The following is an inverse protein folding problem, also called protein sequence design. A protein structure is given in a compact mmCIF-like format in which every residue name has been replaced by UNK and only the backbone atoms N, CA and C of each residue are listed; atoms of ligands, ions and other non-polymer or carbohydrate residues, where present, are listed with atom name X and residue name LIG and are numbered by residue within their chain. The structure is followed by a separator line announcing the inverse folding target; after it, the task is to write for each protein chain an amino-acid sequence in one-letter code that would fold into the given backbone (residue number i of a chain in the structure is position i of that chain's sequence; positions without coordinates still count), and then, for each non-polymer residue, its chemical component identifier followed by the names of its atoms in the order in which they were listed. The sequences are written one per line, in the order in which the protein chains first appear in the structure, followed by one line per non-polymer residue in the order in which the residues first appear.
data_IF_352962423051
#
_entry.id   IF_352962423051
#
_cell.length_a   1.000
_cell.length_b   1.000
_cell.length_c   1.000
_cell.angle_alpha   90.00
_cell.angle_beta   90.00
_cell.angle_gamma   90.00
#
_symmetry.space_group_name_H-M   'P 1'
#
loop_
_entity.id
_entity.type
_entity.pdbx_description
1 polymer ?
#
# COMPACT_ATOMS: atom_id res chain seq x y z
N UNK A 1 -2.31 19.26 -16.41
CA UNK A 1 -1.82 19.13 -15.16
C UNK A 1 -0.94 20.57 -14.42
N UNK A 2 -1.02 21.76 -15.10
CA UNK A 2 -0.53 23.06 -14.31
C UNK A 2 -1.57 22.96 -12.97
N UNK A 3 -2.96 22.39 -13.19
CA UNK A 3 -3.95 22.62 -12.14
C UNK A 3 -4.08 22.15 -11.42
N UNK A 4 -3.20 20.58 -11.24
CA UNK A 4 -3.66 19.18 -10.11
C UNK A 4 -2.16 19.74 -9.69
N UNK A 5 -0.83 20.20 -10.46
CA UNK A 5 0.71 20.13 -9.27
C UNK A 5 0.58 20.64 -8.35
N UNK A 6 1.15 19.54 -7.06
CA UNK A 6 1.24 20.20 -5.77
C UNK A 6 -0.20 19.98 -5.35
N UNK A 7 -1.40 19.79 -5.75
CA UNK A 7 -2.67 19.66 -4.89
C UNK A 7 -3.16 18.22 -5.24
N UNK A 8 -3.11 17.78 -6.16
CA UNK A 8 -3.76 16.40 -6.45
C UNK A 8 -2.67 15.28 -7.11
N UNK A 9 -2.84 14.11 -6.35
CA UNK A 9 -1.91 13.19 -7.47
C UNK A 9 -3.17 13.08 -8.68
N UNK A 10 -2.08 11.83 -9.55
CA UNK A 10 -2.90 11.41 -10.64
C UNK A 10 -2.66 10.19 -10.96
N UNK A 11 -3.47 9.39 -11.79
CA UNK A 11 -4.06 8.31 -12.16
C UNK A 11 -3.97 8.90 -13.76
N UNK A 12 -3.30 8.43 -14.66
CA UNK A 12 -3.26 9.12 -15.97
C UNK A 12 -3.16 7.50 -16.80
N UNK A 13 -4.51 7.77 -17.43
CA UNK A 13 -4.96 6.15 -18.70
C UNK A 13 -4.22 6.96 -19.66
N UNK A 14 -3.35 5.78 -20.40
CA UNK A 14 -2.67 6.21 -21.55
C UNK A 14 -3.66 5.21 -22.67
N UNK A 15 -4.42 5.54 -23.97
CA UNK A 15 -4.78 4.99 -24.80
C UNK A 15 -4.24 5.20 -25.57
N UNK A 16 -3.50 3.92 -26.23
CA UNK A 16 -2.62 3.79 -27.67
C UNK A 16 -3.77 3.92 -28.81
N UNK A 17 -3.16 4.84 -29.67
CA UNK A 17 -3.91 4.90 -30.93
C UNK A 17 -3.04 4.70 -32.14
N UNK A 18 -3.26 4.68 -33.38
CA UNK A 18 -2.26 4.59 -34.52
C UNK A 18 -1.77 5.82 -35.10
N UNK A 19 -3.11 7.05 -34.29
CA UNK A 19 -2.43 8.36 -34.55
C UNK A 19 -1.77 9.13 -33.56
N UNK A 20 -0.90 8.08 -32.88
CA UNK A 20 -0.28 9.00 -31.68
C UNK A 20 0.61 8.13 -31.57
N UNK A 21 1.86 7.56 -32.42
CA UNK A 21 2.91 7.04 -32.57
C UNK A 21 3.67 6.99 -30.73
N UNK A 22 4.07 8.23 -30.46
CA UNK A 22 4.48 8.57 -29.43
C UNK A 22 3.96 9.24 -28.26
N UNK A 23 2.95 8.43 -27.63
CA UNK A 23 2.25 9.01 -26.50
C UNK A 23 2.60 8.75 -25.41
N UNK A 24 3.33 7.82 -25.58
CA UNK A 24 4.08 7.12 -23.91
C UNK A 24 5.14 8.30 -23.70
N UNK A 25 6.03 8.72 -24.68
CA UNK A 25 7.03 9.09 -24.26
C UNK A 25 6.61 10.70 -24.26
N UNK A 26 5.49 11.71 -24.85
CA UNK A 26 5.23 12.31 -24.52
C UNK A 26 4.66 12.34 -22.87
N UNK A 27 3.63 11.52 -22.63
CA UNK A 27 3.35 11.69 -21.38
C UNK A 27 4.41 11.73 -20.23
N UNK A 28 5.54 10.72 -20.48
CA UNK A 28 6.36 11.12 -19.43
C UNK A 28 7.28 12.34 -19.78
N UNK A 29 7.13 12.85 -20.98
CA UNK A 29 7.98 13.86 -20.85
C UNK A 29 6.97 15.39 -20.31
N UNK A 30 5.73 15.32 -20.14
CA UNK A 30 4.80 16.27 -19.94
C UNK A 30 4.48 16.19 -18.26
N UNK A 31 4.94 14.45 -17.55
CA UNK A 31 4.87 14.22 -16.33
C UNK A 31 5.61 15.12 -15.53
N UNK A 32 7.45 14.42 -15.85
CA UNK A 32 8.51 15.18 -15.77
C UNK A 32 8.27 16.66 -15.60
N UNK A 33 7.81 17.45 -16.34
CA UNK A 33 8.40 18.65 -17.22
C UNK A 33 7.23 19.48 -15.75
N UNK A 34 6.46 18.59 -15.56
CA UNK A 34 5.11 19.77 -14.71
C UNK A 34 5.61 19.26 -13.23
N UNK A 35 6.34 18.52 -12.72
CA UNK A 35 7.07 17.82 -11.51
C UNK A 35 6.54 16.87 -10.85
N UNK A 36 5.54 15.93 -11.48
CA UNK A 36 4.62 14.55 -11.10
C UNK A 36 6.12 13.75 -11.33
N UNK A 37 5.92 12.85 -10.28
CA UNK A 37 6.77 11.51 -9.99
C UNK A 37 6.28 10.27 -9.46
N UNK A 38 7.00 9.48 -8.72
CA UNK A 38 6.19 8.23 -8.81
C UNK A 38 5.34 8.60 -6.94
N UNK A 39 5.71 9.24 -6.29
CA UNK A 39 5.00 9.90 -4.97
C UNK A 39 3.64 10.34 -5.51
N UNK A 40 3.37 10.96 -6.66
CA UNK A 40 2.01 11.72 -6.74
C UNK A 40 1.30 11.31 -8.44
N UNK A 41 1.85 10.55 -8.75
CA UNK A 41 1.58 10.02 -10.21
C UNK A 41 1.22 8.79 -10.10
N UNK A 42 0.83 7.76 -11.23
CA UNK A 42 0.64 6.31 -11.80
C UNK A 42 0.09 6.60 -12.84
N UNK A 43 0.80 5.51 -13.72
CA UNK A 43 0.32 5.41 -15.10
C UNK A 43 -0.52 4.24 -15.14
N UNK A 44 -1.63 4.50 -15.86
CA UNK A 44 -2.72 3.05 -16.03
C UNK A 44 -2.55 2.73 -17.90
N UNK A 45 -3.65 1.59 -18.32
CA UNK A 45 -3.40 1.70 -19.44
C UNK A 45 -4.32 0.02 -19.52
N UNK A 46 -4.97 0.04 -20.26
CA UNK A 46 -5.63 -1.49 -20.82
C UNK A 46 -4.81 -2.20 -22.15
N UNK A 47 -3.48 -1.55 -22.22
CA UNK A 47 -2.54 -2.34 -23.35
C UNK A 47 -1.37 -2.45 -22.39
N UNK A 48 -1.13 -3.93 -22.47
CA UNK A 48 0.23 -4.19 -21.60
C UNK A 48 1.39 -3.80 -22.40
N UNK A 49 1.47 -3.80 -23.34
CA UNK A 49 2.72 -3.28 -24.57
C UNK A 49 2.83 -1.61 -24.06
N UNK A 50 2.06 -0.66 -23.87
CA UNK A 50 1.62 0.45 -23.61
C UNK A 50 2.47 0.57 -22.33
N UNK A 51 2.50 0.01 -21.02
CA UNK A 51 3.12 -0.11 -20.04
C UNK A 51 4.40 -0.35 -19.98
N UNK A 52 4.99 -1.21 -20.28
CA UNK A 52 6.46 -2.01 -20.90
C UNK A 52 7.15 -1.04 -21.48
N UNK A 53 6.29 -0.06 -22.41
CA UNK A 53 7.25 0.95 -22.98
C UNK A 53 7.07 2.00 -22.10
N UNK A 54 6.36 2.01 -21.26
CA UNK A 54 6.53 3.57 -20.27
C UNK A 54 7.41 2.67 -19.16
N UNK A 55 7.85 1.79 -18.51
CA UNK A 55 8.45 1.12 -18.18
C UNK A 55 9.89 1.35 -18.85
N UNK A 56 10.38 1.12 -19.77
CA UNK A 56 11.52 0.97 -20.21
C UNK A 56 12.14 2.60 -20.37
N UNK A 57 11.01 3.77 -20.57
CA UNK A 57 11.06 5.28 -20.67
C UNK A 57 11.44 5.86 -19.12
N UNK A 58 10.46 5.48 -18.49
CA UNK A 58 10.61 6.07 -17.20
C UNK A 58 9.82 4.52 -15.94
N UNK A 59 10.87 3.55 -16.03
CA UNK A 59 10.51 2.63 -14.56
C UNK A 59 10.06 3.25 -13.14
N UNK A 60 10.73 4.43 -13.09
CA UNK A 60 9.98 4.85 -11.62
C UNK A 60 8.60 5.35 -11.40
N UNK A 61 7.97 5.50 -12.55
CA UNK A 61 6.59 5.47 -12.25
C UNK A 61 5.92 4.33 -12.30
N UNK A 62 5.18 4.28 -11.19
CA UNK A 62 4.13 3.43 -11.13
C UNK A 62 3.13 2.97 -12.13
N UNK A 63 3.16 1.63 -12.67
CA UNK A 63 2.17 1.51 -13.70
C UNK A 63 0.94 0.34 -13.16
N UNK A 64 -0.10 0.91 -13.65
CA UNK A 64 -1.52 -0.13 -13.73
C UNK A 64 -2.34 -0.87 -14.71
N UNK A 65 -2.10 -2.24 -14.67
CA UNK A 65 -2.86 -2.87 -15.57
C UNK A 65 -4.59 -2.47 -15.66
N UNK A 66 -4.66 -1.90 -16.54
CA UNK A 66 -6.46 -2.05 -16.69
C UNK A 66 -7.18 -3.71 -17.24
N UNK A 67 -8.13 -3.87 -16.77
CA UNK A 67 -8.55 -5.10 -16.71
C UNK A 67 -9.94 -4.68 -16.78
N UNK A 68 -10.73 -4.66 -17.81
CA UNK A 68 -11.93 -4.87 -17.95
C UNK A 68 -12.79 -6.43 -18.26
N UNK A 69 -11.69 -7.36 -18.06
CA UNK A 69 -12.32 -8.81 -18.01
C UNK A 69 -11.38 -9.82 -16.71
N UNK A 70 -11.61 -10.19 -15.92
CA UNK A 70 -10.48 -10.31 -15.05
C UNK A 70 -10.27 -12.30 -15.73
N UNK A 71 -9.88 -13.00 -16.99
CA UNK A 71 -9.65 -13.92 -17.72
C UNK A 71 -8.54 -14.10 -17.75
N UNK A 72 -7.59 -14.50 -16.87
CA UNK A 72 -6.07 -15.19 -17.23
C UNK A 72 -5.35 -15.02 -16.13
N UNK A 73 -4.21 -15.82 -16.50
CA UNK A 73 -2.77 -16.00 -15.61
C UNK A 73 -2.16 -14.02 -15.75
N UNK A 74 -3.05 -13.03 -15.51
CA UNK A 74 -1.84 -11.97 -15.42
C UNK A 74 -1.11 -11.41 -14.62
N UNK A 75 -1.28 -11.43 -13.17
CA UNK A 75 -1.07 -11.48 -12.13
C UNK A 75 0.74 -11.51 -12.28
N UNK A 76 1.59 -12.40 -12.78
CA UNK A 76 2.87 -12.03 -12.83
C UNK A 76 3.57 -11.52 -14.36
N UNK A 77 2.87 -10.57 -14.45
CA UNK A 77 3.71 -9.03 -15.47
C UNK A 77 4.17 -8.42 -15.20
N UNK A 78 5.61 -8.85 -15.40
CA UNK A 78 6.06 -7.54 -14.48
C UNK A 78 6.35 -5.73 -15.01
N UNK A 79 5.26 -5.55 -15.79
CA UNK A 79 5.68 -4.25 -15.78
C UNK A 79 4.35 -3.62 -15.32
N UNK A 80 3.85 -4.21 -14.41
CA UNK A 80 2.10 -4.04 -13.92
C UNK A 80 2.85 -3.86 -12.60
N UNK A 81 2.68 -3.15 -11.50
CA UNK A 81 3.01 -2.79 -10.09
C UNK A 81 1.42 -2.98 -9.54
N UNK A 82 0.51 -2.32 -10.05
CA UNK A 82 -0.61 -3.09 -9.49
C UNK A 82 -2.00 -3.19 -10.86
N UNK A 83 -3.27 -3.42 -10.16
CA UNK A 83 -4.24 -4.22 -11.32
C UNK A 83 -5.55 -2.99 -11.08
N UNK A 84 -5.97 -2.64 -11.88
CA UNK A 84 -7.27 -1.54 -11.93
C UNK A 84 -8.42 -2.42 -12.99
N UNK A 85 -9.50 -3.09 -11.61
CA UNK A 85 -10.17 -4.00 -12.21
C UNK A 85 -11.95 -3.66 -12.15
N UNK A 86 -12.36 -4.00 -13.06
CA UNK A 86 -14.16 -3.65 -12.89
C UNK A 86 -14.35 -4.64 -11.69
N UNK A 87 -15.43 -4.30 -10.73
CA UNK A 87 -15.86 -4.80 -9.51
C UNK A 87 -16.08 -5.96 -9.75
N UNK A 88 -17.21 -6.57 -10.56
CA UNK A 88 -17.64 -7.63 -11.04
C UNK A 88 -16.77 -9.41 -10.97
N UNK A 89 -15.57 -8.87 -11.27
CA UNK A 89 -14.24 -9.58 -11.67
C UNK A 89 -13.46 -9.62 -10.26
N UNK A 90 -13.53 -8.82 -9.33
CA UNK A 90 -12.87 -9.01 -7.88
C UNK A 90 -13.51 -9.91 -7.10
N UNK A 91 -12.47 -10.99 -6.10
CA UNK A 91 -12.65 -11.96 -5.32
C UNK A 91 -11.72 -11.93 -4.52
N UNK A 92 -11.78 -12.77 -3.66
CA UNK A 92 -11.20 -12.52 -2.34
C UNK A 92 -9.73 -13.28 -2.83
N UNK A 93 -9.96 -14.36 -3.37
CA UNK A 93 -8.81 -14.90 -4.29
C UNK A 93 -8.05 -14.25 -4.95
N UNK A 94 -8.44 -13.21 -5.90
CA UNK A 94 -7.66 -12.34 -7.15
C UNK A 94 -6.93 -11.82 -5.97
N UNK A 95 -7.64 -11.04 -4.83
CA UNK A 95 -6.66 -9.98 -4.51
C UNK A 95 -5.55 -10.38 -3.35
N UNK A 96 -6.08 -11.83 -3.03
CA UNK A 96 -4.67 -12.87 -2.30
C UNK A 96 -3.93 -12.81 -3.26
N UNK A 97 -4.07 -13.36 -4.23
CA UNK A 97 -3.28 -13.80 -5.29
C UNK A 97 -2.10 -12.37 -6.00
N UNK A 98 -2.87 -11.23 -5.92
CA UNK A 98 -1.98 -10.36 -6.61
C UNK A 98 -1.32 -9.62 -5.11
N UNK A 99 -1.71 -9.91 -3.73
CA UNK A 99 -1.14 -9.61 -2.75
C UNK A 99 -0.04 -10.00 -2.49
N UNK A 100 0.12 -11.66 -2.81
CA UNK A 100 1.37 -12.48 -2.67
C UNK A 100 2.72 -12.05 -3.17
N UNK A 101 2.49 -11.50 -4.49
CA UNK A 101 3.18 -11.15 -5.68
C UNK A 101 3.68 -9.78 -5.07
N UNK A 102 3.43 -8.90 -4.08
CA UNK A 102 3.53 -7.74 -3.55
C UNK A 102 3.19 -6.62 -4.42
N UNK A 103 1.90 -6.72 -5.34
CA UNK A 103 1.53 -5.91 -5.94
C UNK A 103 -0.30 -5.42 -5.54
N UNK A 104 -0.86 -4.64 -5.68
CA UNK A 104 -1.51 -3.96 -5.61
C UNK A 104 -3.33 -3.89 -6.53
N UNK A 105 -4.54 -3.77 -5.82
CA UNK A 105 -5.79 -3.66 -6.61
C UNK A 105 -6.81 -2.75 -6.34
N UNK A 106 -7.11 -1.99 -7.48
CA UNK A 106 -7.74 -0.89 -7.58
C UNK A 106 -9.07 -1.35 -8.21
N UNK A 107 -10.09 -1.01 -7.95
CA UNK A 107 -11.30 -1.29 -8.39
C UNK A 107 -12.15 -0.57 -9.03
N UNK A 108 -12.67 -0.28 -9.71
CA UNK A 108 -13.76 0.28 -10.48
C UNK A 108 -15.05 -0.06 -11.21
N UNK A 109 -16.06 0.58 -11.28
CA UNK A 109 -16.40 1.91 -10.91
C UNK A 109 -16.93 1.93 -9.64
N UNK A 110 -16.99 2.32 -8.39
CA UNK A 110 -17.45 2.33 -7.13
C UNK A 110 -18.23 3.62 -6.83
N UNK A 111 -19.49 3.49 -7.26
CA UNK A 111 -20.78 4.64 -6.73
C UNK A 111 -21.73 4.24 -5.93
N UNK A 112 -21.38 3.02 -4.85
CA UNK A 112 -22.50 2.71 -4.53
C UNK A 112 -21.77 1.97 -2.88
N UNK A 113 -22.16 3.03 -1.95
CA UNK A 113 -21.29 2.54 -0.73
C UNK A 113 -21.67 1.44 -0.58
N UNK A 114 -22.64 0.16 -0.40
CA UNK A 114 -22.78 -1.16 -0.22
C UNK A 114 -21.19 -1.89 -1.17
N UNK A 115 -21.21 -1.27 -2.68
CA UNK A 115 -20.06 -1.99 -2.83
C UNK A 115 -18.91 -1.49 -2.96
N UNK A 116 -18.56 -0.18 -2.01
CA UNK A 116 -17.36 0.42 -1.55
C UNK A 116 -16.88 -0.94 0.02
N UNK A 117 -18.02 -0.85 0.75
CA UNK A 117 -17.99 -1.83 1.73
C UNK A 117 -17.17 -3.34 1.48
N UNK A 118 -17.85 -3.51 0.07
CA UNK A 118 -17.72 -5.12 -0.09
C UNK A 118 -16.36 -5.18 -0.51
N UNK A 119 -16.00 -3.97 -1.67
CA UNK A 119 -14.52 -3.87 -1.94
C UNK A 119 -13.29 -3.73 -0.81
N UNK A 120 -13.92 -3.05 0.57
CA UNK A 120 -12.75 -3.15 1.48
C UNK A 120 -12.82 -4.09 2.24
N UNK A 121 -13.80 -4.90 2.20
CA UNK A 121 -13.64 -6.88 3.04
C UNK A 121 -12.92 -7.63 2.41
N UNK A 122 -12.64 -7.32 0.68
CA UNK A 122 -12.34 -7.97 0.12
C UNK A 122 -11.06 -7.98 0.10
N UNK A 123 -10.45 -6.85 0.39
CA UNK A 123 -8.90 -5.90 0.50
C UNK A 123 -8.56 -5.47 -0.05
N UNK A 124 -9.13 -4.75 -0.93
CA UNK A 124 -8.75 -3.74 -2.21
C UNK A 124 -8.31 -2.83 -1.78
N UNK A 125 -6.87 -2.07 -2.36
CA UNK A 125 -6.43 -1.43 -2.26
C UNK A 125 -7.04 -0.18 -2.20
N UNK A 126 -7.31 0.29 -3.52
CA UNK A 126 -7.76 1.52 -4.12
C UNK A 126 -9.31 1.48 -4.86
N UNK A 127 -9.74 2.48 -4.61
CA UNK A 127 -11.43 2.64 -4.97
C UNK A 127 -11.60 3.79 -5.80
N UNK A 128 -11.83 3.55 -6.84
CA UNK A 128 -12.08 4.13 -8.24
C UNK A 128 -13.57 4.68 -8.26
N UNK A 129 -13.96 5.68 -8.01
CA UNK A 129 -15.64 6.37 -8.13
C UNK A 129 -15.63 7.83 -8.81
N UNK A 130 -16.58 7.72 -9.60
CA UNK A 130 -17.46 9.63 -9.66
C UNK A 130 -17.76 9.83 -8.38
N UNK A 131 -18.28 9.29 -7.05
CA UNK A 131 -18.62 9.86 -5.87
C UNK A 131 -17.66 9.97 -4.63
N UNK A 132 -16.41 10.92 -5.03
CA UNK A 132 -15.78 10.42 -3.76
C UNK A 132 -16.07 10.99 -2.22
N UNK A 133 -16.70 12.05 -2.32
CA UNK A 133 -17.47 12.26 -1.02
C UNK A 133 -18.05 10.94 -0.36
N UNK A 134 -18.82 10.11 -1.09
CA UNK A 134 -19.58 9.09 -0.69
C UNK A 134 -18.23 7.85 0.09
N UNK A 135 -17.30 7.74 -0.77
CA UNK A 135 -16.25 6.95 -0.40
C UNK A 135 -15.29 7.41 0.91
N UNK A 136 -15.27 8.82 0.97
CA UNK A 136 -14.21 9.31 2.27
C UNK A 136 -15.76 9.26 3.63
N UNK A 137 -16.82 9.94 3.19
CA UNK A 137 -17.91 9.61 4.36
C UNK A 137 -17.65 8.05 4.95
N UNK A 138 -17.52 6.69 4.24
CA UNK A 138 -17.53 5.86 4.32
C UNK A 138 -16.37 5.37 5.41
N UNK A 139 -14.96 6.11 4.70
CA UNK A 139 -13.87 5.41 5.37
C UNK A 139 -13.67 6.12 6.67
N UNK A 140 -14.19 7.09 6.67
CA UNK A 140 -14.48 8.26 8.22
C UNK A 140 -14.70 7.52 9.13
N UNK A 141 -15.90 7.05 8.92
CA UNK A 141 -17.10 6.16 9.78
C UNK A 141 -16.38 4.71 10.52
N UNK A 142 -15.62 3.82 9.47
CA UNK A 142 -14.99 2.67 9.29
C UNK A 142 -14.09 3.34 10.65
N UNK A 143 -13.05 3.74 9.92
CA UNK A 143 -12.31 4.59 10.98
C UNK A 143 -12.29 4.73 12.59
N UNK A 144 -13.82 5.55 12.78
CA UNK A 144 -14.19 5.92 13.97
C UNK A 144 -14.49 4.50 14.84
N UNK A 145 -15.00 3.57 13.53
CA UNK A 145 -15.59 2.15 14.46
C UNK A 145 -14.43 1.36 15.26
N UNK A 146 -12.93 1.47 13.80
CA UNK A 146 -12.42 0.90 14.59
C UNK A 146 -11.42 1.55 15.91
N UNK A 147 -11.39 3.16 15.86
CA UNK A 147 -10.57 3.28 17.34
C UNK A 147 -11.83 3.13 18.40
N UNK A 148 -12.78 3.39 18.46
CA UNK A 148 -14.23 2.91 19.27
C UNK A 148 -13.75 0.82 19.50
N UNK A 149 -13.35 0.42 18.64
CA UNK A 149 -12.97 -0.93 19.23
C UNK A 149 -11.68 -1.35 20.15
N UNK A 150 -10.46 -0.45 19.44
CA UNK A 150 -9.07 -0.35 20.45
C UNK A 150 -9.15 0.38 21.39
N UNK A 151 -10.01 1.65 21.78
CA UNK A 151 -10.51 2.35 22.86
C UNK A 151 -10.78 0.88 24.13
N UNK A 152 -12.10 0.09 23.06
CA UNK A 152 -12.65 -0.83 24.17
C UNK A 152 -11.69 -2.23 24.48
N UNK A 153 -10.70 -2.34 23.64
CA UNK A 153 -10.00 -4.01 24.16
C UNK A 153 -9.20 -3.14 24.95
N UNK A 154 -8.51 -2.23 24.99
CA UNK A 154 -8.01 -1.19 25.79
C UNK A 154 -8.63 -1.48 27.38
N UNK A 155 -9.34 -1.11 27.31
CA UNK A 155 -10.44 -0.84 28.65
C UNK A 155 -10.62 -2.74 29.09
N UNK A 156 -10.97 -3.45 28.17
CA UNK A 156 -11.18 -4.38 28.80
C UNK A 156 -9.81 -5.07 29.09
N UNK A 157 -8.66 -4.83 28.56
CA UNK A 157 -7.49 -5.31 29.09
C UNK A 157 -7.38 -4.93 30.61
N UNK A 158 -7.37 -3.53 30.58
CA UNK A 158 -7.45 -2.77 31.91
C UNK A 158 -7.74 -3.42 33.20
N UNK A 159 -9.16 -3.95 32.73
CA UNK A 159 -9.96 -4.85 33.50
C UNK A 159 -9.63 -6.29 33.62
N UNK A 160 -9.31 -6.61 33.06
CA UNK A 160 -9.12 -8.15 32.91
C UNK A 160 -7.85 -8.12 33.53
N UNK A 161 -6.53 -7.42 33.25
CA UNK A 161 -4.90 -7.43 34.42
C UNK A 161 -5.15 -5.92 34.93
N UNK A 162 -5.54 -5.63 36.05
CA UNK A 162 -5.22 -4.64 36.74
C UNK A 162 -3.99 -5.23 37.19
N UNK A 163 -3.03 -4.04 36.76
CA UNK A 163 -1.87 -3.73 37.64
C UNK A 163 -1.38 -4.21 38.92
N UNK A 164 -0.59 -4.99 39.54
CA UNK A 164 -0.34 -4.97 40.52
C UNK A 164 0.34 -3.49 40.83
N UNK A 165 0.36 -2.94 42.23
CA UNK A 165 0.75 -2.02 42.56
C UNK A 165 2.26 -2.03 42.68
N UNK A 166 2.71 -1.26 41.89
CA UNK A 166 4.46 -1.42 41.32
C UNK A 166 5.05 -1.60 42.91
N UNK A 167 5.50 -2.77 43.76
CA UNK A 167 6.35 -2.69 44.94
C UNK A 167 7.46 -1.60 44.94
N UNK A 168 7.47 -0.75 45.14
CA UNK A 168 8.09 0.00 45.61
C UNK A 168 9.10 -0.84 47.11
N UNK A 169 10.06 -1.76 47.01
CA UNK A 169 11.09 -1.68 47.78
C UNK A 169 12.27 -1.34 47.19
N UNK A 170 12.51 0.58 47.67
CA UNK A 170 13.96 0.51 48.01
C UNK A 170 14.83 -0.09 49.60
N UNK A 171 15.72 -0.83 48.48
CA UNK A 171 16.41 -1.00 49.38
C UNK A 171 18.23 -1.06 48.59
N UNK A 172 19.06 0.32 49.12
CA UNK A 172 20.34 -0.24 49.29
C UNK A 172 21.48 -1.01 49.18
N UNK A 173 22.11 0.29 49.08
CA UNK A 173 23.44 -0.22 48.65
C UNK A 173 23.91 -1.64 49.59
N UNK A 174 24.70 -2.29 49.02
CA UNK A 174 26.21 -3.01 50.06
C UNK A 174 26.99 -3.37 48.80
N UNK A 175 27.83 -2.18 49.10
CA UNK A 175 29.38 -2.47 48.55
C UNK A 175 30.52 -3.89 49.11
N UNK A 176 30.31 -4.72 48.15
CA UNK A 176 31.51 -5.31 48.99
C UNK A 176 32.79 -5.29 48.13
N UNK A 177 33.95 -4.38 48.64
CA UNK A 177 34.89 -4.70 47.99
C UNK A 177 35.83 -5.98 48.69
N UNK A 178 36.59 -6.63 47.88
CA UNK A 178 37.85 -7.49 47.83
C UNK A 178 37.74 -8.15 46.87
N UNK A 179 38.96 -7.98 45.62
CA UNK A 179 39.97 -7.91 45.94
C UNK A 179 40.89 -9.41 45.84
N UNK A 180 41.54 -9.82 44.73
CA UNK A 180 42.85 -10.44 44.59
C UNK A 180 42.30 -12.11 44.07
N UNK A 181 42.61 -12.62 43.19
CA UNK A 181 44.10 -13.21 42.79
C UNK A 181 44.33 -13.95 41.56
N UNK A 182 45.18 -13.47 40.44
CA UNK A 182 45.30 -14.39 39.20
C UNK A 182 46.05 -15.29 40.18
N UNK A 183 46.26 -16.06 39.35
CA UNK A 183 48.07 -16.71 38.56
C UNK A 183 47.56 -17.69 37.48
N UNK A 184 48.26 -17.03 35.98
CA UNK A 184 49.33 -17.93 35.35
C UNK A 184 48.59 -19.19 34.91
N UNK A 185 48.93 -19.38 33.25
CA UNK A 185 49.89 -19.77 32.67
C UNK A 185 49.26 -21.61 32.57
N UNK A 186 48.87 -21.47 31.27
CA UNK A 186 49.91 -22.99 30.63
C UNK A 186 49.31 -23.02 29.54
N UNK A 187 50.77 -23.05 28.89
CA UNK A 187 50.94 -23.22 27.00
C UNK A 187 50.57 -24.33 26.44
N UNK A 188 50.73 -24.50 25.38
CA UNK A 188 51.22 -25.93 24.16
C UNK A 188 49.96 -27.04 23.77
N UNK A 189 50.13 -26.67 22.89
CA UNK A 189 50.14 -27.99 21.56
C UNK A 189 49.22 -28.64 21.24
N UNK A 190 48.76 -29.04 20.14
CA UNK A 190 48.72 -29.95 18.95
C UNK A 190 47.81 -28.77 17.94
#
# INVERSE_FOLDING_TARGET
LQLCRGRIGLNVEIKPSAATPALEAETVRLLREYGFDSSNCVITSQSYETLHKVKELAPEYPTGYILALGVGNYYDLPDADFFSVETTFITSGMVNAVHLRGKTVSAWTIDREKVATHMLELGVDDLITDKPDMVQDLLARNQQVDDSLIDFRDLLNALLHPEQPADSSDDAEETITDAVEDPEEFVDAA
#
